data_IF_734057194126
#
_entry.id   IF_734057194126
#
_cell.length_a   1.000
_cell.length_b   1.000
_cell.length_c   1.000
_cell.angle_alpha   90.00
_cell.angle_beta   90.00
_cell.angle_gamma   90.00
#
_symmetry.space_group_name_H-M   'P 1'
#
loop_
_entity.id
_entity.type
_entity.pdbx_description
1 polymer ?
#
# COMPACT_ATOMS: atom_id res chain seq x y z
N UNK A 1 -33.09 -16.47 32.32
CA UNK A 1 -33.13 -16.27 30.66
C UNK A 1 -31.74 -15.96 30.14
N UNK A 2 -31.23 -16.94 29.89
CA UNK A 2 -29.35 -16.77 29.19
C UNK A 2 -29.67 -16.32 27.65
N UNK A 3 -29.62 -15.82 27.47
CA UNK A 3 -29.12 -15.10 25.97
C UNK A 3 -27.94 -15.32 25.40
N UNK A 4 -27.63 -16.19 24.77
CA UNK A 4 -26.54 -16.62 24.05
C UNK A 4 -26.41 -15.54 22.93
N UNK A 5 -25.48 -14.96 23.01
CA UNK A 5 -24.59 -14.04 22.01
C UNK A 5 -23.90 -14.86 20.89
N UNK A 6 -24.44 -15.05 20.21
CA UNK A 6 -23.95 -15.76 18.76
C UNK A 6 -22.54 -14.37 18.39
N UNK A 7 -21.57 -14.75 18.59
CA UNK A 7 -20.81 -13.58 17.58
C UNK A 7 -20.66 -14.49 16.30
N UNK A 8 -21.50 -13.98 15.44
CA UNK A 8 -20.90 -14.08 14.21
C UNK A 8 -20.35 -13.59 13.79
N UNK A 9 -18.84 -14.81 13.69
CA UNK A 9 -17.26 -14.32 12.86
C UNK A 9 -17.97 -14.41 11.33
N UNK A 10 -17.80 -12.64 11.41
CA UNK A 10 -17.33 -12.65 9.69
C UNK A 10 -16.12 -12.81 8.84
N UNK A 11 -16.28 -14.53 8.67
CA UNK A 11 -15.40 -15.16 8.03
C UNK A 11 -14.89 -14.03 6.26
N UNK A 12 -14.18 -13.68 6.68
CA UNK A 12 -13.57 -12.59 5.11
C UNK A 12 -12.96 -13.57 4.83
N UNK A 13 -13.33 -14.11 3.47
CA UNK A 13 -12.56 -15.13 2.53
C UNK A 13 -11.55 -14.28 1.90
N UNK A 14 -10.44 -15.24 1.97
CA UNK A 14 -8.57 -14.68 2.06
C UNK A 14 -8.47 -14.55 0.82
N UNK A 15 -9.39 -14.74 0.04
CA UNK A 15 -9.03 -14.86 -2.25
C UNK A 15 -8.91 -13.78 -2.73
N UNK A 16 -8.94 -12.45 -2.00
CA UNK A 16 -8.45 -11.37 -2.70
C UNK A 16 -8.29 -10.35 -1.88
N UNK A 17 -6.58 -10.31 -1.83
CA UNK A 17 -5.60 -9.48 -1.38
C UNK A 17 -5.78 -8.00 -1.85
N UNK A 18 -6.82 -8.11 -3.06
CA UNK A 18 -6.88 -6.77 -3.41
C UNK A 18 -8.45 -5.90 -2.42
N UNK A 19 -8.07 -4.78 -1.22
CA UNK A 19 -9.48 -4.08 -0.83
C UNK A 19 -10.42 -3.72 -2.02
N UNK A 20 -11.42 -4.05 -1.94
CA UNK A 20 -12.62 -3.87 -3.24
C UNK A 20 -12.67 -2.16 -2.90
N UNK A 21 -13.08 -1.32 -4.04
CA UNK A 21 -13.52 -0.30 -4.49
C UNK A 21 -14.03 0.69 -3.29
N UNK A 22 -14.47 1.24 -2.90
CA UNK A 22 -14.92 2.09 -1.64
C UNK A 22 -14.89 1.29 -0.24
N UNK A 23 -14.09 0.04 0.20
CA UNK A 23 -13.61 -0.21 0.95
C UNK A 23 -12.90 0.63 2.02
N UNK A 24 -13.85 0.94 4.05
CA UNK A 24 -12.62 1.18 4.43
C UNK A 24 -11.38 1.05 4.75
N UNK A 25 -10.79 -0.16 4.66
CA UNK A 25 -9.47 -0.72 4.28
C UNK A 25 -9.03 -0.26 3.20
N UNK A 26 -9.09 0.22 1.87
CA UNK A 26 -8.53 0.80 0.86
C UNK A 26 -8.74 1.76 1.12
N UNK A 27 -9.48 2.70 1.55
CA UNK A 27 -9.58 4.39 2.06
C UNK A 27 -8.41 4.91 3.19
N UNK A 28 -8.18 3.41 4.06
CA UNK A 28 -7.01 3.63 5.54
C UNK A 28 -6.14 3.69 4.73
N UNK A 29 -5.42 3.04 3.92
CA UNK A 29 -4.44 2.75 3.09
C UNK A 29 -3.56 3.86 2.38
N UNK A 30 -4.86 4.15 1.60
CA UNK A 30 -4.32 4.95 0.05
C UNK A 30 -4.89 6.82 1.27
N UNK A 31 -5.61 6.79 1.80
CA UNK A 31 -5.40 7.99 3.19
C UNK A 31 -3.89 8.18 3.97
N UNK A 32 -3.81 7.45 4.20
CA UNK A 32 -1.78 7.13 4.56
C UNK A 32 -1.32 7.58 3.56
N UNK A 33 -0.94 7.12 2.57
CA UNK A 33 -0.58 7.23 1.59
C UNK A 33 -0.52 8.46 0.89
N UNK A 34 -1.56 8.81 0.97
CA UNK A 34 -1.84 10.71 0.23
C UNK A 34 -1.66 11.20 1.37
N UNK A 35 -1.27 11.54 2.98
CA UNK A 35 -1.14 12.19 4.05
C UNK A 35 0.40 12.60 3.50
N UNK A 36 1.12 11.04 3.31
CA UNK A 36 2.65 11.33 3.14
C UNK A 36 3.18 12.08 1.85
N UNK A 37 2.59 11.82 0.44
CA UNK A 37 2.58 12.09 -0.11
C UNK A 37 2.73 14.00 -0.02
N UNK A 38 1.51 14.68 0.68
CA UNK A 38 1.12 15.53 0.93
C UNK A 38 2.31 15.91 2.14
N UNK A 39 2.79 15.53 3.13
CA UNK A 39 3.68 15.93 3.79
C UNK A 39 5.34 15.96 2.31
N UNK A 40 5.72 15.52 2.28
CA UNK A 40 6.90 14.94 1.59
C UNK A 40 7.20 16.10 0.45
N UNK A 41 5.23 16.35 -0.39
CA UNK A 41 5.90 17.32 -1.97
C UNK A 41 5.10 18.54 -1.62
N UNK A 42 4.02 18.56 -0.60
CA UNK A 42 3.00 19.54 -0.64
C UNK A 42 1.66 19.25 -1.69
N UNK A 43 1.57 18.15 -2.38
CA UNK A 43 0.48 18.16 -3.37
C UNK A 43 -0.41 17.46 -2.71
N UNK A 44 -1.79 18.08 -2.99
CA UNK A 44 -2.95 17.30 -2.78
C UNK A 44 -2.91 16.28 -3.97
N UNK A 45 -3.34 15.22 -4.18
CA UNK A 45 -3.57 14.26 -4.95
C UNK A 45 -4.68 13.20 -4.63
N UNK A 46 -5.18 12.27 -6.11
CA UNK A 46 -6.08 11.70 -6.11
C UNK A 46 -5.16 10.39 -7.00
N UNK A 47 -5.27 9.69 -6.22
CA UNK A 47 -4.81 8.34 -7.07
C UNK A 47 -5.63 7.43 -7.76
N UNK A 48 -5.15 7.33 -9.16
CA UNK A 48 -5.22 5.97 -10.12
C UNK A 48 -4.29 4.78 -9.87
N UNK A 49 -4.92 4.07 -9.11
CA UNK A 49 -4.27 2.86 -8.53
C UNK A 49 -3.94 1.86 -9.44
N UNK A 50 -2.47 1.67 -9.75
CA UNK A 50 -1.97 0.16 -10.40
C UNK A 50 -2.16 -1.05 -9.55
N UNK A 51 -1.91 -1.07 -8.57
CA UNK A 51 -1.54 -2.21 -7.70
C UNK A 51 -1.92 -1.47 -6.35
N UNK A 52 -3.01 -3.02 -5.91
CA UNK A 52 -2.80 -2.83 -4.08
C UNK A 52 -2.95 -4.11 -3.91
N UNK A 53 -1.87 -4.30 -2.65
CA UNK A 53 -2.56 -5.46 -2.44
C UNK A 53 -2.13 -5.22 -1.01
N UNK A 54 -3.00 -6.34 0.45
CA UNK A 54 -3.10 -5.74 1.88
C UNK A 54 -3.03 -7.35 2.25
N UNK A 55 -1.93 -7.68 2.70
CA UNK A 55 -2.09 -9.09 4.26
C UNK A 55 -1.17 -8.70 5.21
N UNK A 56 -1.81 -9.44 6.63
CA UNK A 56 -1.27 -9.28 7.79
C UNK A 56 -0.64 -8.22 8.22
N UNK A 57 -1.41 -7.29 7.98
CA UNK A 57 -1.14 -5.47 8.36
C UNK A 57 0.10 -4.59 7.60
N UNK A 58 0.34 -5.48 6.16
CA UNK A 58 1.55 -4.72 5.30
C UNK A 58 0.08 -5.00 4.08
N UNK A 59 0.73 -3.51 3.26
CA UNK A 59 0.38 -3.06 2.24
C UNK A 59 1.32 -2.48 1.47
N UNK A 60 1.23 -3.33 -0.33
CA UNK A 60 2.08 -2.60 -1.33
C UNK A 60 0.85 -1.68 -2.30
N UNK A 61 1.93 -0.46 -2.22
CA UNK A 61 0.71 0.24 -3.27
C UNK A 61 1.26 0.20 -4.38
N UNK A 62 0.97 0.74 -5.81
CA UNK A 62 1.46 1.39 -7.06
C UNK A 62 0.61 2.44 -7.69
N UNK A 63 0.86 3.55 -7.64
CA UNK A 63 -0.48 4.47 -7.82
C UNK A 63 0.24 5.43 -8.93
N UNK A 64 -0.92 5.97 -9.61
CA UNK A 64 -0.68 7.27 -10.49
C UNK A 64 -1.06 8.02 -9.93
N UNK A 65 -0.38 9.47 -9.04
CA UNK A 65 -0.91 10.63 -8.47
C UNK A 65 -1.22 11.48 -9.44
N UNK A 66 -2.44 12.24 -9.28
CA UNK A 66 -2.61 13.38 -10.14
C UNK A 66 -3.55 14.39 -9.55
N UNK A 67 -3.60 15.52 -9.65
CA UNK A 67 -4.25 16.67 -9.03
C UNK A 67 -5.58 16.41 -9.01
N UNK A 68 -6.72 17.28 -7.75
CA UNK A 68 -7.69 16.51 -7.64
C UNK A 68 -8.59 17.10 -8.78
N UNK A 69 -8.88 17.98 -9.53
CA UNK A 69 -9.38 18.06 -11.09
C UNK A 69 -9.19 17.56 -12.23
N UNK A 70 -7.37 16.76 -11.35
CA UNK A 70 -7.12 16.15 -12.72
C UNK A 70 -6.07 16.53 -14.40
N UNK A 71 -6.26 17.80 -13.93
CA UNK A 71 -4.85 18.55 -15.07
C UNK A 71 -3.76 18.22 -15.09
N UNK A 72 -3.23 18.12 -13.79
CA UNK A 72 -1.88 17.24 -13.46
C UNK A 72 -1.86 16.49 -13.29
N UNK A 73 -0.88 15.31 -13.23
CA UNK A 73 0.06 13.77 -13.12
C UNK A 73 1.33 13.87 -12.86
N UNK A 74 1.25 13.32 -11.70
CA UNK A 74 3.06 13.64 -11.40
C UNK A 74 3.00 11.84 -11.49
N UNK A 75 4.54 12.17 -11.30
CA UNK A 75 5.53 10.74 -11.03
C UNK A 75 4.91 9.35 -10.13
N UNK A 76 4.70 8.53 -10.65
CA UNK A 76 4.43 7.27 -9.99
C UNK A 76 4.83 6.93 -8.50
N UNK A 77 4.20 6.85 -7.46
CA UNK A 77 4.60 6.26 -6.63
C UNK A 77 4.05 5.12 -6.18
N UNK A 78 5.45 4.19 -5.61
CA UNK A 78 4.91 3.13 -4.92
C UNK A 78 5.40 3.26 -3.13
N UNK A 79 4.92 2.55 -2.84
CA UNK A 79 5.03 2.46 -1.15
C UNK A 79 4.69 1.12 -0.24
N UNK A 80 5.51 0.83 0.37
CA UNK A 80 5.10 -0.19 1.60
C UNK A 80 4.58 1.03 2.82
N UNK A 81 3.30 0.02 3.08
CA UNK A 81 2.96 0.32 4.41
C UNK A 81 2.67 -0.94 5.56
N UNK A 82 2.50 -0.23 6.45
CA UNK A 82 2.33 -0.94 7.63
C UNK A 82 1.16 -0.61 8.53
N UNK A 83 0.03 -1.10 9.12
CA UNK A 83 -0.28 -0.29 10.06
C UNK A 83 0.11 -1.22 11.59
N UNK A 84 0.44 0.12 12.47
CA UNK A 84 0.73 0.61 13.41
C UNK A 84 -0.07 0.88 14.38
N UNK A 85 0.41 0.78 15.52
CA UNK A 85 -0.78 1.17 16.60
C UNK A 85 -2.69 1.41 15.68
N UNK A 86 -3.14 0.57 15.40
CA UNK A 86 -4.05 1.38 14.35
C UNK A 86 -4.34 1.75 13.27
N UNK A 87 -2.88 2.33 12.79
CA UNK A 87 -3.45 3.48 11.68
C UNK A 87 -1.94 2.53 11.03
N UNK A 88 -2.30 2.85 9.59
CA UNK A 88 -1.77 3.16 8.28
C UNK A 88 -0.41 4.24 8.33
N UNK A 89 0.99 3.47 8.22
CA UNK A 89 2.07 4.26 8.33
C UNK A 89 2.73 4.14 6.99
N UNK A 90 3.23 5.22 6.10
CA UNK A 90 4.75 4.48 5.19
C UNK A 90 5.80 4.35 5.50
N UNK A 91 6.16 3.40 5.27
CA UNK A 91 7.48 2.96 5.85
C UNK A 91 9.09 2.54 5.16
N UNK A 92 8.59 2.79 3.64
CA UNK A 92 9.10 2.90 2.63
C UNK A 92 8.46 3.43 1.15
N UNK A 93 9.24 4.54 0.54
CA UNK A 93 8.95 4.97 -0.98
C UNK A 93 9.96 4.83 -1.92
N UNK A 94 10.26 3.73 -2.65
CA UNK A 94 11.74 3.83 -3.16
C UNK A 94 11.51 4.90 -3.89
N UNK A 95 12.76 5.27 -3.92
CA UNK A 95 13.32 5.41 -5.58
C UNK A 95 12.86 4.82 -6.90
N UNK A 96 12.91 5.96 -7.72
CA UNK A 96 13.17 5.92 -9.44
C UNK A 96 13.67 5.33 -10.13
N UNK A 97 14.89 5.78 -10.01
CA UNK A 97 16.18 6.16 -10.26
C UNK A 97 16.62 4.67 -11.47
N UNK A 98 16.25 4.70 -12.44
CA UNK A 98 16.48 3.00 -12.99
C UNK A 98 18.22 2.76 -13.32
N UNK A 99 18.90 3.51 -13.15
CA UNK A 99 20.60 3.58 -12.96
C UNK A 99 20.99 2.79 -11.60
N UNK A 100 20.15 3.17 -10.48
CA UNK A 100 20.22 3.27 -9.28
C UNK A 100 19.89 1.54 -8.76
N UNK A 101 21.05 0.45 -8.36
CA UNK A 101 20.15 -0.96 -7.85
C UNK A 101 19.36 -0.83 -7.10
N UNK A 102 19.38 0.22 -5.92
CA UNK A 102 18.97 0.37 -4.52
C UNK A 102 17.43 0.83 -4.79
N UNK A 103 17.06 1.05 -6.04
CA UNK A 103 15.76 1.61 -6.41
C UNK A 103 14.65 0.57 -6.93
N UNK A 104 13.39 1.15 -7.08
CA UNK A 104 12.46 0.16 -7.43
C UNK A 104 12.84 -1.24 -8.51
N UNK A 105 13.37 -0.61 -9.40
CA UNK A 105 13.98 -1.28 -10.60
C UNK A 105 14.91 -1.88 -10.40
N UNK A 106 15.91 -1.80 -9.39
CA UNK A 106 17.31 -2.47 -9.38
C UNK A 106 16.67 -3.78 -8.71
N UNK A 107 17.76 -4.84 -9.72
CA UNK A 107 17.61 -6.41 -9.46
C UNK A 107 17.63 -6.59 -8.04
N UNK A 108 18.17 -6.14 -6.53
CA UNK A 108 18.14 -6.28 -5.26
C UNK A 108 16.95 -5.72 -4.74
N UNK A 109 16.23 -5.07 -4.91
CA UNK A 109 15.47 -3.92 -4.14
C UNK A 109 14.60 -4.51 -3.28
N UNK A 110 13.84 -6.08 -4.29
CA UNK A 110 12.74 -6.47 -3.01
C UNK A 110 13.57 -7.45 -2.29
N UNK A 111 14.55 -8.21 -2.45
CA UNK A 111 15.27 -9.04 -1.82
C UNK A 111 16.23 -8.12 -0.78
N UNK A 112 16.34 -7.15 -0.85
CA UNK A 112 16.86 -5.83 0.15
C UNK A 112 15.77 -5.54 0.93
N UNK A 113 14.55 -5.09 0.34
CA UNK A 113 13.28 -4.62 0.75
C UNK A 113 13.04 -5.95 2.27
N UNK A 114 12.92 -7.03 1.18
CA UNK A 114 12.94 -8.21 2.93
C UNK A 114 13.75 -8.16 3.73
N UNK A 115 15.00 -7.86 3.62
CA UNK A 115 15.94 -8.29 4.17
C UNK A 115 15.39 -6.62 5.47
N UNK A 116 15.18 -5.89 5.11
CA UNK A 116 15.09 -4.60 5.90
C UNK A 116 13.48 -4.57 7.09
N UNK A 117 12.83 -5.15 6.30
CA UNK A 117 11.53 -5.89 6.92
C UNK A 117 10.65 -7.31 6.87
N UNK A 118 11.76 -7.65 7.62
CA UNK A 118 10.64 -9.48 7.66
C UNK A 118 9.89 -9.88 7.60
N UNK A 119 9.06 -8.95 8.20
CA UNK A 119 7.67 -9.39 8.19
C UNK A 119 6.69 -9.29 6.94
N UNK A 120 7.04 -8.49 5.97
CA UNK A 120 6.40 -9.05 4.77
C UNK A 120 6.03 -9.70 3.78
N UNK A 121 4.78 -9.93 3.73
CA UNK A 121 4.41 -11.44 2.95
C UNK A 121 4.42 -11.03 1.30
N UNK A 122 5.42 -11.65 0.57
CA UNK A 122 5.77 -11.79 -0.95
C UNK A 122 4.48 -11.75 -1.61
N UNK A 123 3.21 -11.93 -1.41
CA UNK A 123 1.92 -12.22 -2.38
C UNK A 123 1.44 -10.56 -2.53
N UNK A 124 1.75 -9.32 -1.65
CA UNK A 124 1.08 -8.60 -1.93
C UNK A 124 2.04 -7.33 -3.19
N UNK A 125 2.95 -8.19 -3.45
CA UNK A 125 4.61 -7.59 -4.39
C UNK A 125 3.52 -7.78 -5.66
N UNK A 126 3.79 -6.99 -7.00
CA UNK A 126 3.47 -7.55 -8.27
C UNK A 126 4.25 -8.48 -8.41
N UNK A 127 3.58 -9.01 -9.56
CA UNK A 127 4.16 -10.92 -9.91
C UNK A 127 5.78 -10.81 -10.20
N UNK A 128 6.17 -9.64 -10.90
CA UNK A 128 7.45 -9.56 -11.35
C UNK A 128 8.57 -9.24 -10.71
N UNK A 129 8.04 -9.06 -8.85
CA UNK A 129 8.63 -8.38 -7.95
C UNK A 129 8.93 -9.64 -6.84
N UNK A 130 8.36 -10.68 -7.18
CA UNK A 130 8.35 -11.93 -6.11
C UNK A 130 9.59 -12.80 -6.41
#
# INVERSE_FOLDING_TARGET
MVALFFCTHVQASDSDLTPRWGSPLRKAVLDALRQEVKRIHGLDVVFVVKHLKVKDGWAWAHTLPQSPDGSNRYEDVSALLQLQDGAWKVVEIPCGEVENPDCLNGPEYFSGLKKRFPGVPSEIFPSWAR
#
